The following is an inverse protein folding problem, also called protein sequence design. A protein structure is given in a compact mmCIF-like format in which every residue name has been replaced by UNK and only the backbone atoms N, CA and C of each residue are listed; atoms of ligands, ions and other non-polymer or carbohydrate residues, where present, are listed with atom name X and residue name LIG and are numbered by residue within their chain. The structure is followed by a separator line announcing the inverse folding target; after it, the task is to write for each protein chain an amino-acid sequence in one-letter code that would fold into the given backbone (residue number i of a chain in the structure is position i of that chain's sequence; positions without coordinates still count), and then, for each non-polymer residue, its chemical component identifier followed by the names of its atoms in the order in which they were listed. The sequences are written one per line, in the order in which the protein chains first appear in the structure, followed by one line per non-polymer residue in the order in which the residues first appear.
data_IF_800833227770
#
_entry.id   IF_800833227770
#
_cell.length_a   1.000
_cell.length_b   1.000
_cell.length_c   1.000
_cell.angle_alpha   90.00
_cell.angle_beta   90.00
_cell.angle_gamma   90.00
#
_symmetry.space_group_name_H-M   'P 1'
#
loop_
_entity.id
_entity.type
_entity.pdbx_description
1 polymer ?
#
# COMPACT_ATOMS: atom_id res chain seq x y z
N UNK A 1 1.21 16.33 -26.65
CA UNK A 1 0.81 14.67 -26.72
C UNK A 1 0.16 13.89 -25.44
N UNK A 2 1.41 13.47 -24.42
CA UNK A 2 1.27 12.50 -23.64
C UNK A 2 0.61 12.94 -22.68
N UNK A 3 0.68 14.22 -21.78
CA UNK A 3 0.13 14.72 -21.26
C UNK A 3 -1.40 14.82 -21.56
N UNK A 4 -1.60 15.10 -22.50
CA UNK A 4 -3.24 15.84 -22.78
C UNK A 4 -3.68 14.47 -22.55
N UNK A 5 -3.32 12.92 -23.16
CA UNK A 5 -3.68 12.02 -22.98
C UNK A 5 -3.74 11.14 -21.13
N UNK A 6 -2.68 11.93 -20.58
CA UNK A 6 -2.79 11.65 -18.90
C UNK A 6 -4.35 12.29 -18.60
N UNK A 7 -4.34 13.55 -18.70
CA UNK A 7 -5.74 14.40 -18.45
C UNK A 7 -7.25 13.56 -18.76
N UNK A 8 -7.14 13.12 -20.22
CA UNK A 8 -8.17 12.89 -20.74
C UNK A 8 -8.62 10.95 -19.89
N UNK A 9 -7.57 10.28 -19.76
CA UNK A 9 -7.30 9.36 -18.77
C UNK A 9 -8.13 9.03 -17.93
N UNK A 10 -7.36 10.50 -16.99
CA UNK A 10 -8.12 10.96 -15.51
C UNK A 10 -9.78 11.01 -15.61
N UNK A 11 -10.25 12.04 -16.98
CA UNK A 11 -11.43 12.86 -16.86
C UNK A 11 -12.18 11.15 -17.25
N UNK A 12 -11.67 10.42 -17.86
CA UNK A 12 -12.57 8.70 -18.40
C UNK A 12 -12.56 8.45 -17.35
N UNK A 13 -11.85 7.85 -16.37
CA UNK A 13 -12.15 7.01 -14.93
C UNK A 13 -12.53 7.88 -14.06
N UNK A 14 -13.22 8.83 -14.00
CA UNK A 14 -14.19 10.05 -13.00
C UNK A 14 -15.46 9.86 -13.83
N UNK A 15 -15.29 9.99 -15.25
CA UNK A 15 -16.55 9.72 -15.85
C UNK A 15 -17.24 8.70 -15.63
N UNK A 16 -16.52 7.48 -15.46
CA UNK A 16 -16.95 5.79 -15.51
C UNK A 16 -17.17 5.89 -14.03
N UNK A 17 -16.89 5.93 -13.08
CA UNK A 17 -17.04 5.99 -11.51
C UNK A 17 -18.40 6.64 -11.34
N UNK A 18 -18.17 7.91 -11.87
CA UNK A 18 -19.90 9.02 -12.39
C UNK A 18 -20.79 7.99 -12.17
N UNK A 19 -21.03 7.03 -13.38
CA UNK A 19 -21.78 6.62 -14.20
C UNK A 19 -22.47 5.30 -13.48
N UNK A 20 -21.41 4.30 -12.84
CA UNK A 20 -21.39 3.12 -12.00
C UNK A 20 -22.01 3.85 -10.67
N UNK A 21 -21.71 4.71 -10.37
CA UNK A 21 -22.52 5.01 -8.72
C UNK A 21 -23.35 4.71 -8.93
N UNK A 22 -23.96 4.06 -7.87
CA UNK A 22 -25.41 3.62 -7.21
C UNK A 22 -26.23 5.29 -6.76
N UNK A 23 -25.17 6.03 -5.85
CA UNK A 23 -26.08 7.13 -5.62
C UNK A 23 -25.05 8.42 -5.81
N UNK A 24 -25.19 8.86 -7.05
CA UNK A 24 -24.91 10.43 -7.35
C UNK A 24 -24.71 11.20 -6.30
N UNK A 25 -25.90 11.03 -5.64
CA UNK A 25 -25.82 12.49 -4.72
C UNK A 25 -25.26 12.58 -3.55
N UNK A 26 -24.90 11.23 -3.07
CA UNK A 26 -23.90 11.37 -1.91
C UNK A 26 -22.75 11.45 -2.16
N UNK A 27 -22.25 11.91 -3.18
CA UNK A 27 -20.77 11.76 -3.53
C UNK A 27 -20.11 13.12 -2.24
N UNK A 28 -18.83 12.64 -1.87
CA UNK A 28 -18.59 13.46 -0.90
C UNK A 28 -17.81 13.98 -1.68
N UNK A 29 -17.73 15.42 -2.44
CA UNK A 29 -16.79 15.82 -3.55
C UNK A 29 -15.68 16.58 -3.04
N UNK A 30 -16.06 17.00 -1.74
CA UNK A 30 -14.56 17.77 -0.55
C UNK A 30 -13.47 17.27 -0.65
N UNK A 31 -13.82 15.67 0.04
CA UNK A 31 -12.64 14.65 0.21
C UNK A 31 -11.90 14.28 -0.66
N UNK A 32 -13.34 14.01 -1.91
CA UNK A 32 -12.88 13.35 -3.13
C UNK A 32 -12.10 14.21 -3.89
N UNK A 33 -11.62 15.68 -3.90
CA UNK A 33 -11.37 16.22 -4.36
C UNK A 33 -9.65 16.65 -3.85
N UNK A 34 -10.01 16.82 -2.67
CA UNK A 34 -8.76 17.59 -1.87
C UNK A 34 -7.92 15.79 -1.82
N UNK A 35 -8.18 14.77 -2.27
CA UNK A 35 -7.21 13.31 -2.00
C UNK A 35 -6.39 13.14 -3.24
N UNK A 36 -7.03 13.89 -4.69
CA UNK A 36 -6.86 13.86 -5.78
C UNK A 36 -5.72 14.78 -5.67
N UNK A 37 -6.07 15.80 -4.90
CA UNK A 37 -4.90 17.08 -5.04
C UNK A 37 -3.60 16.08 -4.11
N UNK A 38 -4.03 15.93 -3.01
CA UNK A 38 -2.97 15.24 -2.43
C UNK A 38 -2.03 14.25 -3.07
N UNK A 39 -2.69 13.11 -4.00
CA UNK A 39 -2.38 12.37 -4.93
C UNK A 39 -1.06 13.09 -5.80
N UNK A 40 -1.13 14.47 -6.75
CA UNK A 40 -0.53 14.89 -7.54
C UNK A 40 0.33 15.52 -6.58
N UNK A 41 0.05 16.27 -5.45
CA UNK A 41 1.07 16.79 -4.48
C UNK A 41 2.36 15.61 -3.95
N UNK A 42 1.54 14.66 -3.61
CA UNK A 42 2.58 13.51 -3.54
C UNK A 42 3.63 12.54 -4.39
N UNK A 43 2.61 12.29 -5.73
CA UNK A 43 3.43 12.25 -6.79
C UNK A 43 4.73 12.89 -7.26
N UNK A 44 4.20 14.27 -6.98
CA UNK A 44 5.53 15.27 -7.73
C UNK A 44 6.53 15.73 -6.69
N UNK A 45 6.40 15.54 -5.70
CA UNK A 45 7.10 16.14 -4.72
C UNK A 45 8.14 14.69 -4.57
N UNK A 46 7.54 13.25 -4.31
CA UNK A 46 8.42 11.92 -4.80
C UNK A 46 9.16 11.94 -5.86
N UNK A 47 8.43 12.17 -7.70
CA UNK A 47 9.30 11.63 -8.28
C UNK A 47 9.96 12.96 -9.24
N UNK A 48 9.57 14.28 -8.84
CA UNK A 48 10.45 14.88 -9.36
C UNK A 48 11.59 15.86 -8.75
N UNK A 49 11.10 15.83 -7.49
CA UNK A 49 12.28 16.66 -6.33
C UNK A 49 13.55 15.96 -6.05
N UNK A 50 14.39 16.54 -6.02
CA UNK A 50 15.77 15.97 -5.79
C UNK A 50 15.33 15.06 -4.25
N UNK A 51 15.10 16.11 -3.31
CA UNK A 51 14.74 15.04 -2.20
C UNK A 51 13.67 13.93 -1.90
N UNK A 52 12.90 14.08 -2.90
CA UNK A 52 11.86 12.75 -3.38
C UNK A 52 12.65 11.72 -4.05
N UNK A 53 13.55 11.88 -5.07
CA UNK A 53 13.78 10.73 -5.79
C UNK A 53 15.21 10.26 -5.04
N UNK A 54 15.75 11.04 -4.30
CA UNK A 54 16.94 10.50 -3.04
C UNK A 54 16.59 9.33 -2.18
N UNK A 55 14.68 9.83 -1.55
CA UNK A 55 14.35 8.86 -0.35
C UNK A 55 13.38 7.99 -1.33
N UNK A 56 12.99 8.05 -2.36
CA UNK A 56 12.93 6.76 -3.63
C UNK A 56 13.71 6.14 -3.93
N UNK A 57 14.69 6.36 -4.35
CA UNK A 57 15.97 5.69 -4.37
C UNK A 57 16.60 5.16 -3.29
N UNK A 58 16.67 5.54 -2.18
CA UNK A 58 17.22 5.07 -0.81
C UNK A 58 15.98 3.30 -0.56
N UNK A 59 14.81 3.54 -0.59
CA UNK A 59 13.95 2.14 -0.19
C UNK A 59 14.07 1.45 -0.90
N UNK A 60 14.16 1.82 -2.83
CA UNK A 60 14.93 0.74 -3.71
C UNK A 60 15.80 -0.01 -3.56
N UNK A 61 17.05 0.79 -2.85
CA UNK A 61 18.24 -0.01 -2.54
C UNK A 61 17.83 -0.59 -1.03
N UNK A 62 17.37 -0.10 -0.23
CA UNK A 62 16.92 -1.21 0.66
C UNK A 62 15.90 -2.53 0.41
N UNK A 63 15.07 -2.57 -0.80
CA UNK A 63 14.40 -3.76 -1.30
C UNK A 63 15.71 -4.35 -2.20
N UNK A 64 16.27 -3.79 -2.98
CA UNK A 64 17.43 -4.57 -3.66
C UNK A 64 18.14 -5.76 -2.61
N UNK A 65 18.75 -5.35 -1.74
CA UNK A 65 19.30 -5.74 -0.74
C UNK A 65 18.27 -6.72 0.16
N UNK A 66 16.83 -6.77 0.28
CA UNK A 66 16.21 -7.76 1.03
C UNK A 66 15.87 -8.68 0.49
N UNK A 67 16.03 -8.38 -1.26
CA UNK A 67 15.76 -9.52 -2.57
C UNK A 67 16.96 -10.05 -2.40
N UNK A 68 17.63 -9.92 -2.50
CA UNK A 68 20.04 -10.65 -2.04
C UNK A 68 19.50 -11.29 -1.48
N UNK A 69 19.09 -10.95 0.17
CA UNK A 69 19.07 -11.88 1.02
C UNK A 69 18.03 -12.86 0.75
N UNK A 70 17.28 -12.73 0.32
CA UNK A 70 15.92 -13.74 -0.16
C UNK A 70 17.01 -15.04 -1.53
N UNK A 71 17.35 -14.28 -2.09
CA UNK A 71 18.18 -15.17 -3.19
C UNK A 71 18.97 -16.13 -2.25
N UNK A 72 20.09 -15.45 -1.73
CA UNK A 72 20.66 -16.58 -0.74
C UNK A 72 19.69 -17.43 -0.09
N UNK A 73 18.65 -17.34 0.54
CA UNK A 73 17.68 -18.39 1.30
C UNK A 73 17.03 -18.94 0.35
N UNK A 74 16.92 -18.80 -0.95
CA UNK A 74 16.95 -20.04 -1.70
C UNK A 74 17.45 -20.91 -2.03
N UNK A 75 18.63 -20.50 -2.38
CA UNK A 75 20.20 -21.12 -2.62
C UNK A 75 20.28 -22.39 -1.75
N UNK A 76 20.33 -21.51 -0.18
CA UNK A 76 20.20 -22.59 0.64
C UNK A 76 19.45 -23.76 0.92
N UNK A 77 17.97 -23.45 0.19
CA UNK A 77 16.80 -24.66 1.00
C UNK A 77 16.53 -25.13 -0.80
N UNK A 78 17.42 -24.95 -2.26
CA UNK A 78 16.79 -25.33 -3.27
C UNK A 78 18.22 -25.34 -4.36
N UNK A 79 19.08 -24.92 -3.96
CA UNK A 79 20.44 -24.97 -5.19
C UNK A 79 20.61 -26.12 -6.09
N UNK A 80 20.19 -27.66 -5.28
CA UNK A 80 19.77 -28.58 -6.36
C UNK A 80 18.92 -28.66 -7.21
N UNK A 81 17.87 -28.33 -7.07
CA UNK A 81 16.26 -27.64 -7.65
C UNK A 81 16.65 -26.52 -8.98
N UNK A 82 16.98 -26.06 -8.39
CA UNK A 82 17.08 -24.30 -9.12
C UNK A 82 18.11 -24.11 -10.16
N UNK A 83 18.99 -25.11 -10.13
CA UNK A 83 19.86 -25.73 -11.35
C UNK A 83 19.41 -26.58 -12.85
N UNK A 84 17.95 -26.91 -12.93
CA UNK A 84 17.83 -27.98 -13.82
C UNK A 84 16.29 -27.58 -14.23
N UNK A 85 15.68 -27.33 -15.44
CA UNK A 85 14.61 -27.03 -16.18
C UNK A 85 13.85 -25.85 -15.69
N UNK A 86 12.58 -25.85 -15.78
CA UNK A 86 11.42 -24.44 -15.54
C UNK A 86 11.13 -24.15 -14.20
N UNK A 87 11.51 -24.67 -13.32
CA UNK A 87 11.33 -24.00 -11.75
C UNK A 87 12.17 -22.91 -11.41
N UNK A 88 13.32 -22.65 -12.06
CA UNK A 88 14.00 -21.34 -11.74
C UNK A 88 13.06 -19.98 -11.85
N UNK A 89 12.07 -19.92 -12.80
CA UNK A 89 11.17 -18.89 -12.84
C UNK A 89 10.61 -19.04 -11.89
N UNK A 90 9.86 -19.77 -11.47
CA UNK A 90 8.73 -20.12 -10.35
C UNK A 90 9.45 -19.56 -8.56
N UNK A 91 10.78 -20.08 -8.34
CA UNK A 91 11.50 -20.03 -7.32
C UNK A 91 11.65 -18.38 -7.27
N UNK A 92 12.19 -18.07 -8.32
CA UNK A 92 13.07 -16.76 -8.19
C UNK A 92 11.65 -15.71 -8.32
N UNK A 93 10.64 -15.71 -8.39
CA UNK A 93 9.49 -14.86 -8.19
C UNK A 93 8.69 -15.22 -6.81
N UNK A 94 8.36 -16.34 -6.67
CA UNK A 94 7.65 -16.58 -5.15
C UNK A 94 7.97 -16.78 -4.10
N UNK A 95 9.89 -16.73 -4.00
CA UNK A 95 10.19 -16.95 -2.59
C UNK A 95 10.39 -16.00 -2.06
N UNK A 96 11.17 -14.75 -2.85
CA UNK A 96 10.96 -13.12 -2.39
C UNK A 96 10.02 -12.83 -1.92
N UNK A 97 8.70 -13.05 -2.16
CA UNK A 97 7.80 -12.88 -2.08
C UNK A 97 6.91 -13.50 -0.56
N UNK A 98 7.52 -14.85 -0.40
CA UNK A 98 7.20 -15.77 0.81
C UNK A 98 8.27 -14.99 2.33
N UNK A 99 9.52 -14.52 1.67
CA UNK A 99 10.77 -13.69 2.83
C UNK A 99 9.65 -12.40 2.90
N UNK A 100 9.21 -11.15 1.68
CA UNK A 100 9.09 -10.40 2.22
C UNK A 100 7.64 -10.81 3.07
N UNK A 101 6.61 -11.22 2.82
CA UNK A 101 5.68 -12.07 3.83
C UNK A 101 6.10 -12.20 4.75
N UNK A 102 6.87 -12.87 5.31
CA UNK A 102 7.49 -13.22 6.67
C UNK A 102 7.86 -11.92 7.58
N UNK A 103 8.44 -11.16 6.81
CA UNK A 103 9.44 -10.15 7.22
C UNK A 103 8.17 -9.30 7.72
N UNK A 104 6.92 -9.05 6.63
CA UNK A 104 5.83 -7.96 6.83
C UNK A 104 5.42 -8.85 8.14
N UNK A 105 5.26 -10.42 8.68
CA UNK A 105 4.60 -11.29 9.79
C UNK A 105 5.54 -10.59 11.14
N UNK A 106 6.81 -10.51 10.54
CA UNK A 106 7.15 -9.89 11.99
C UNK A 106 6.86 -8.50 12.36
N UNK A 107 7.09 -7.74 11.44
CA UNK A 107 6.97 -5.83 11.50
C UNK A 107 5.61 -6.35 12.27
N UNK A 108 4.46 -6.60 12.00
CA UNK A 108 2.86 -6.81 12.18
C UNK A 108 3.19 -7.36 13.94
N UNK A 109 3.89 -8.61 14.11
CA UNK A 109 3.86 -8.83 15.61
C UNK A 109 4.83 -8.03 16.63
N UNK A 110 5.30 -7.21 15.58
CA UNK A 110 6.17 -6.27 16.98
C UNK A 110 5.69 -5.01 17.08
N UNK A 111 4.62 -4.61 16.24
CA UNK A 111 3.50 -3.79 16.30
C UNK A 111 4.10 -2.40 15.65
N UNK A 112 4.89 -2.49 14.99
CA UNK A 112 5.71 -1.47 14.33
C UNK A 112 4.86 -0.91 13.12
N UNK A 113 4.72 -1.82 12.32
CA UNK A 113 3.82 -1.91 10.92
C UNK A 113 2.02 -1.19 11.58
N UNK A 114 1.55 -1.75 12.50
CA UNK A 114 0.10 -1.19 12.89
C UNK A 114 0.27 0.19 13.50
N UNK A 115 1.37 0.28 14.21
CA UNK A 115 1.56 1.78 14.78
C UNK A 115 1.89 3.00 13.43
N UNK A 116 2.53 2.65 12.88
CA UNK A 116 2.97 3.14 11.45
C UNK A 116 1.68 3.52 10.59
N UNK A 117 0.30 2.47 10.57
CA UNK A 117 -0.78 2.67 9.45
C UNK A 117 -1.52 3.30 10.60
N UNK A 118 -2.01 2.90 11.74
CA UNK A 118 -2.68 3.85 12.82
C UNK A 118 -1.76 5.78 12.49
N UNK A 119 -0.36 5.89 12.71
CA UNK A 119 -0.23 7.17 12.41
C UNK A 119 -0.61 7.71 11.24
N UNK A 120 -0.17 7.22 10.20
CA UNK A 120 -0.62 7.69 8.63
C UNK A 120 -2.07 7.99 8.29
N UNK A 121 -3.26 6.89 8.76
CA UNK A 121 -4.31 6.47 8.33
C UNK A 121 -5.09 7.53 9.46
N UNK A 122 -4.71 8.14 10.68
CA UNK A 122 -5.02 9.33 12.06
C UNK A 122 -4.76 10.60 10.84
N UNK A 123 -3.21 10.98 10.43
CA UNK A 123 -3.03 11.88 9.52
C UNK A 123 -3.93 12.13 8.52
N UNK A 124 -4.39 11.28 7.49
CA UNK A 124 -4.93 10.79 6.41
C UNK A 124 -6.32 11.40 6.77
N UNK A 125 -7.05 10.48 8.07
CA UNK A 125 -7.84 11.35 8.49
C UNK A 125 -8.74 12.90 8.81
N UNK A 126 -7.25 13.50 9.26
CA UNK A 126 -7.37 14.85 9.47
C UNK A 126 -7.62 15.87 8.14
N UNK A 127 -6.71 14.81 7.62
CA UNK A 127 -6.43 16.14 6.56
C UNK A 127 -8.06 16.09 5.43
N UNK A 128 -8.25 14.97 5.39
CA UNK A 128 -9.36 14.48 4.29
C UNK A 128 -10.85 14.57 5.07
N UNK A 129 -11.44 14.22 6.19
CA UNK A 129 -12.26 14.39 6.91
C UNK A 129 -13.01 12.78 6.69
N UNK A 130 -12.31 12.24 6.08
CA UNK A 130 -13.14 10.76 6.34
C UNK A 130 -13.23 10.47 7.79
N UNK A 131 -13.66 8.82 7.69
CA UNK A 131 -13.49 8.48 9.08
C UNK A 131 -11.99 7.85 9.19
N UNK A 132 -11.94 7.69 10.39
CA UNK A 132 -10.60 6.90 11.27
C UNK A 132 -10.71 5.59 10.00
N UNK A 133 -11.57 4.52 10.77
CA UNK A 133 -11.53 3.84 9.60
C UNK A 133 -11.17 3.51 8.43
N UNK A 134 -12.33 4.39 7.88
CA UNK A 134 -11.59 4.21 6.35
C UNK A 134 -10.16 4.80 5.95
N UNK A 135 -9.81 5.68 6.36
CA UNK A 135 -8.47 6.23 6.63
C UNK A 135 -7.28 5.10 6.81
N UNK A 136 -7.47 4.39 8.01
CA UNK A 136 -6.90 3.32 8.33
C UNK A 136 -6.86 2.51 7.29
N UNK A 137 -8.26 1.87 7.02
CA UNK A 137 -8.71 0.77 6.10
C UNK A 137 -7.59 1.12 4.55
N UNK A 138 -7.52 2.14 4.09
CA UNK A 138 -6.90 2.86 3.15
C UNK A 138 -5.56 2.62 3.06
N UNK A 139 -4.93 2.80 4.19
CA UNK A 139 -3.53 2.88 4.15
C UNK A 139 -2.94 1.31 4.51
N UNK A 140 -3.37 1.10 5.43
CA UNK A 140 -3.59 -0.46 5.51
C UNK A 140 -3.80 -1.61 4.33
N UNK A 141 -4.14 -1.04 3.37
CA UNK A 141 -4.54 -2.16 2.14
C UNK A 141 -3.73 -1.52 1.14
N UNK A 142 -2.55 -0.57 1.26
CA UNK A 142 -1.62 -0.09 0.73
C UNK A 142 -0.04 -1.03 0.78
N UNK A 143 -0.20 -1.25 1.80
CA UNK A 143 0.49 -1.61 2.99
C UNK A 143 0.80 -3.34 3.14
N UNK A 144 -0.52 -3.83 3.20
CA UNK A 144 -0.69 -5.15 3.55
C UNK A 144 -1.27 -5.99 2.98
N UNK A 145 -1.83 -5.18 1.74
CA UNK A 145 -3.03 -6.02 1.00
C UNK A 145 -4.24 -6.39 1.28
N UNK A 146 -5.39 -6.31 0.24
CA UNK A 146 -6.54 -6.67 0.83
C UNK A 146 -6.89 -7.89 1.60
N UNK A 147 -6.45 -9.23 1.81
CA UNK A 147 -6.65 -10.58 2.10
C UNK A 147 -6.06 -9.94 3.51
N UNK A 148 -5.18 -9.24 3.82
CA UNK A 148 -4.50 -9.91 5.14
C UNK A 148 -4.87 -8.13 6.03
N UNK A 149 -5.61 -7.17 5.35
CA UNK A 149 -6.47 -6.19 5.84
C UNK A 149 -7.42 -6.50 6.39
N UNK A 150 -8.54 -7.73 5.73
CA UNK A 150 -9.68 -7.81 6.14
C UNK A 150 -9.24 -9.25 7.48
N UNK A 151 -8.38 -9.92 7.62
CA UNK A 151 -8.01 -10.54 8.83
C UNK A 151 -7.99 -9.25 10.15
N UNK A 152 -6.64 -9.00 9.83
CA UNK A 152 -6.38 -7.36 10.63
C UNK A 152 -7.96 -6.56 11.30
N UNK A 153 -8.22 -6.47 10.47
CA UNK A 153 -9.87 -5.64 10.77
C UNK A 153 -10.95 -6.42 11.49
N UNK A 154 -11.32 -8.08 10.86
CA UNK A 154 -11.76 -8.89 11.31
C UNK A 154 -11.65 -9.31 13.03
N UNK A 155 -10.05 -9.31 13.33
CA UNK A 155 -9.47 -9.63 14.32
C UNK A 155 -9.81 -8.64 15.82
N UNK A 156 -9.83 -7.28 14.80
CA UNK A 156 -9.83 -5.61 15.68
C UNK A 156 -10.77 -5.76 16.20
N UNK A 157 -12.49 -5.77 14.92
CA UNK A 157 -13.73 -5.12 15.36
C UNK A 157 -14.12 -5.11 16.79
N UNK A 158 -13.76 -6.12 17.66
CA UNK A 158 -14.26 -5.75 18.75
C UNK A 158 -13.50 -5.03 20.05
N UNK A 159 -12.04 -5.03 19.69
CA UNK A 159 -11.02 -3.99 20.28
C UNK A 159 -11.03 -2.95 20.41
N UNK A 160 -10.80 -2.40 18.48
CA UNK A 160 -11.02 -1.43 18.51
C UNK A 160 -12.19 -0.33 18.33
N UNK A 161 -13.19 -0.58 18.53
CA UNK A 161 -14.66 -0.15 18.62
C UNK A 161 -14.58 0.34 20.24
N UNK A 162 -13.42 -0.46 21.35
CA UNK A 162 -13.56 -0.24 22.69
C UNK A 162 -12.39 1.12 23.05
N UNK A 163 -11.31 0.74 21.70
CA UNK A 163 -10.28 1.98 22.44
C UNK A 163 -10.41 3.50 21.40
N UNK A 164 -12.07 3.29 20.65
CA UNK A 164 -11.92 4.40 19.84
C UNK A 164 -13.15 5.32 20.11
N UNK A 165 -13.96 4.54 20.69
CA UNK A 165 -15.49 5.01 20.35
C UNK A 165 -16.04 5.23 22.05
N UNK A 166 -15.74 4.49 22.99
CA UNK A 166 -15.93 5.02 24.09
C UNK A 166 -14.94 5.58 25.22
N UNK A 167 -15.54 7.13 25.24
CA UNK A 167 -14.67 7.79 27.08
C UNK A 167 -14.77 6.50 27.58
#
# INVERSE_FOLDING_TARGET
MSQILGIIGLLFIFSLAFLISTNKKAIKVKPLLLMIVLQFIFGFILLRTTFGTAVVSMLAKVFDHLLAFAGEGVNFVFAGVANKGSAPFFLNVLMPIVFISAIIGILRYIKILPLFMKAVGLGLSKINGMGKLESYNGVASAILGQSEVFISIKKNCLSYLKNVYLP
#
